data_IF_490152058179
#
_entry.id   IF_490152058179
#
_cell.length_a   1.000
_cell.length_b   1.000
_cell.length_c   1.000
_cell.angle_alpha   90.00
_cell.angle_beta   90.00
_cell.angle_gamma   90.00
#
_symmetry.space_group_name_H-M   'P 1'
#
loop_
_entity.id
_entity.type
_entity.pdbx_description
1 polymer ?
#
# COMPACT_ATOMS: atom_id res chain seq x y z
N UNK A 1 -17.28 0.11 8.28
CA UNK A 1 -16.37 -0.27 9.43
C UNK A 1 -14.81 0.62 9.02
N UNK A 2 -14.21 0.75 10.45
CA UNK A 2 -12.84 1.72 10.20
C UNK A 2 -12.00 0.28 9.56
N UNK A 3 -10.80 0.73 8.89
CA UNK A 3 -9.89 0.02 8.32
C UNK A 3 -8.82 0.30 9.38
N UNK A 4 -8.37 -1.40 9.21
CA UNK A 4 -7.66 -1.62 10.45
C UNK A 4 -6.24 -1.14 9.90
N UNK A 5 -5.30 -0.56 10.41
CA UNK A 5 -4.13 0.09 10.07
C UNK A 5 -3.35 -0.22 11.09
N UNK A 6 -1.77 -0.46 11.01
CA UNK A 6 -0.78 -1.06 11.40
C UNK A 6 0.50 0.14 11.04
N UNK A 7 1.17 0.91 12.10
CA UNK A 7 2.29 1.80 12.15
C UNK A 7 3.43 1.10 12.67
N UNK A 8 4.46 1.22 12.06
CA UNK A 8 5.72 1.09 12.39
C UNK A 8 6.56 2.18 12.34
N UNK A 9 7.58 2.04 13.31
CA UNK A 9 8.54 3.54 13.40
C UNK A 9 10.06 2.37 13.46
N UNK A 10 10.89 2.73 12.27
CA UNK A 10 12.21 2.64 11.82
C UNK A 10 13.22 2.10 13.11
N UNK A 11 13.72 0.90 13.03
CA UNK A 11 14.63 0.73 14.08
C UNK A 11 15.69 2.05 14.67
N UNK A 12 16.32 3.30 13.78
CA UNK A 12 16.64 4.03 13.79
C UNK A 12 16.03 5.17 13.92
N UNK A 13 14.60 5.63 13.99
CA UNK A 13 14.08 6.59 13.95
C UNK A 13 13.83 7.71 12.69
N UNK A 14 14.15 7.22 11.50
CA UNK A 14 14.75 8.24 10.42
C UNK A 14 13.06 8.33 9.87
N UNK A 15 12.43 7.04 9.81
CA UNK A 15 11.02 7.27 9.20
C UNK A 15 10.21 6.35 10.16
N UNK A 16 8.70 6.59 9.39
CA UNK A 16 7.75 5.42 9.65
C UNK A 16 7.02 5.13 8.19
N UNK A 17 5.88 4.05 8.76
CA UNK A 17 5.22 3.98 8.13
C UNK A 17 3.63 3.42 8.48
N UNK A 18 2.69 3.48 7.79
CA UNK A 18 1.26 3.23 7.61
C UNK A 18 0.78 2.23 6.96
N UNK A 19 -0.25 0.97 7.03
CA UNK A 19 -0.24 0.57 6.01
C UNK A 19 -1.72 0.01 6.59
N UNK A 20 -2.54 -0.22 5.54
CA UNK A 20 -3.75 -0.78 5.67
C UNK A 20 -3.70 -2.80 5.39
N UNK A 21 -4.44 -3.41 6.35
CA UNK A 21 -4.43 -4.51 6.43
C UNK A 21 -5.64 -5.17 5.53
N UNK A 22 -7.01 -4.42 5.15
CA UNK A 22 -8.15 -4.66 4.60
C UNK A 22 -8.20 -4.38 3.37
N UNK A 23 -7.41 -3.81 2.93
CA UNK A 23 -7.07 -2.80 1.32
C UNK A 23 -5.25 -3.13 0.99
N UNK A 24 -5.16 -4.68 0.62
CA UNK A 24 -3.49 -4.75 0.38
C UNK A 24 -2.55 -3.96 -0.28
N UNK A 25 -1.67 -3.50 -0.41
CA UNK A 25 -0.84 -2.23 -0.78
C UNK A 25 -1.34 -1.26 -0.57
N UNK A 26 -2.08 -0.54 0.43
CA UNK A 26 -2.50 0.32 0.68
C UNK A 26 -1.54 0.94 1.88
N UNK A 27 -0.18 1.25 2.00
CA UNK A 27 0.78 1.94 2.37
C UNK A 27 1.74 3.01 2.16
N UNK A 28 1.73 3.36 3.32
CA UNK A 28 3.03 5.00 3.26
C UNK A 28 3.59 5.09 4.27
N UNK A 29 4.77 6.00 3.63
CA UNK A 29 6.19 6.16 5.10
C UNK A 29 6.25 7.98 5.11
N UNK A 30 6.23 7.93 6.12
CA UNK A 30 6.90 9.30 6.33
C UNK A 30 7.86 9.66 7.39
N UNK A 31 8.42 10.90 7.48
CA UNK A 31 8.96 10.94 8.88
C UNK A 31 8.89 10.58 10.11
N UNK A 32 7.25 11.00 10.47
CA UNK A 32 6.92 10.56 11.54
C UNK A 32 5.69 9.91 11.57
N UNK A 33 4.58 8.96 12.56
CA UNK A 33 4.25 8.19 12.61
C UNK A 33 2.46 8.45 12.14
N UNK A 34 2.46 9.93 12.67
CA UNK A 34 1.19 10.79 12.49
C UNK A 34 0.98 11.37 10.95
N UNK A 35 1.56 11.73 10.32
CA UNK A 35 2.66 12.32 8.97
C UNK A 35 1.93 10.96 8.07
N UNK A 36 2.68 9.81 8.42
CA UNK A 36 2.51 8.73 8.14
C UNK A 36 0.94 8.41 7.02
N UNK A 37 0.27 8.14 8.46
CA UNK A 37 -1.01 7.54 8.21
C UNK A 37 -2.11 8.94 8.04
N UNK A 38 -1.47 10.44 8.13
CA UNK A 38 -2.00 11.39 6.93
C UNK A 38 -2.30 11.31 5.67
N UNK A 39 -0.83 10.74 4.99
CA UNK A 39 -0.09 10.65 4.29
C UNK A 39 -1.05 9.22 3.67
N UNK A 40 -1.08 8.21 4.39
CA UNK A 40 -1.78 7.07 3.84
C UNK A 40 -3.58 7.25 4.10
N UNK A 41 -4.25 8.52 4.34
CA UNK A 41 -5.72 8.92 4.40
C UNK A 41 -5.49 9.44 3.14
N UNK A 42 -4.60 10.76 2.81
CA UNK A 42 -4.75 11.38 1.74
C UNK A 42 -4.43 10.72 0.07
N UNK A 43 -3.99 9.57 0.21
CA UNK A 43 -3.70 8.36 -0.78
C UNK A 43 -5.04 7.25 -1.27
N UNK A 44 -6.11 7.57 0.04
CA UNK A 44 -7.36 6.74 -0.18
C UNK A 44 -7.67 6.78 -1.73
N UNK A 45 -8.09 7.94 -2.34
CA UNK A 45 -9.10 7.98 -3.80
C UNK A 45 -7.66 7.84 -4.89
N UNK A 46 -6.26 7.36 -4.38
CA UNK A 46 -5.52 7.02 -5.55
C UNK A 46 -6.20 4.84 -5.70
N UNK A 47 -6.38 4.63 -4.36
CA UNK A 47 -6.38 3.24 -4.39
C UNK A 47 -7.93 2.67 -5.20
N UNK A 48 -9.04 3.48 -4.73
CA UNK A 48 -10.29 3.58 -5.12
C UNK A 48 -10.16 3.03 -6.80
N UNK A 49 -9.55 3.07 -7.86
CA UNK A 49 -9.59 2.34 -8.91
C UNK A 49 -9.32 0.81 -8.87
N UNK A 50 -8.33 0.54 -7.91
CA UNK A 50 -8.47 -0.91 -7.84
C UNK A 50 -9.60 -1.72 -7.04
N UNK A 51 -10.23 -1.17 -6.29
CA UNK A 51 -11.50 -1.43 -5.92
C UNK A 51 -12.42 -1.80 -6.44
N UNK A 52 -12.50 -0.62 -7.30
CA UNK A 52 -13.80 -0.60 -8.20
C UNK A 52 -13.42 -2.18 -9.23
N UNK A 53 -12.02 -2.36 -9.54
CA UNK A 53 -12.51 -3.27 -10.48
C UNK A 53 -11.99 -4.39 -9.90
N UNK A 54 -11.87 -4.60 -8.68
CA UNK A 54 -12.18 -5.57 -7.81
C UNK A 54 -13.99 -6.07 -7.46
N UNK A 55 -14.53 -4.84 -7.82
CA UNK A 55 -16.15 -5.35 -7.89
C UNK A 55 -16.45 -4.69 -6.12
N UNK A 56 -15.74 -3.89 -5.77
CA UNK A 56 -15.53 -3.75 -4.44
C UNK A 56 -15.66 -2.05 -4.35
N UNK A 57 -16.10 -1.31 -5.12
CA UNK A 57 -15.75 0.17 -5.05
C UNK A 57 -16.98 0.51 -3.31
N UNK A 58 -18.23 -0.11 -3.53
CA UNK A 58 -19.32 0.32 -2.52
C UNK A 58 -18.36 0.53 -0.91
N UNK A 59 -18.05 -1.22 -0.86
CA UNK A 59 -17.01 -1.81 0.51
C UNK A 59 -15.90 -0.58 0.22
N UNK A 60 -15.57 -0.02 -0.31
CA UNK A 60 -13.99 0.58 -0.20
C UNK A 60 -14.73 2.42 0.07
N UNK A 61 -15.51 2.65 -0.89
CA UNK A 61 -16.46 4.13 -0.24
C UNK A 61 -16.63 4.42 0.76
N UNK A 62 -17.84 3.27 1.28
CA UNK A 62 -18.32 2.60 2.80
C UNK A 62 -16.90 2.96 3.70
N UNK A 63 -15.80 1.94 3.95
CA UNK A 63 -14.90 2.14 5.04
C UNK A 63 -15.05 3.88 5.59
N UNK A 64 -14.54 3.38 6.67
CA UNK A 64 -14.52 4.85 7.60
C UNK A 64 -12.93 5.14 8.07
N UNK A 65 -12.76 5.69 8.83
CA UNK A 65 -11.20 6.14 8.93
C UNK A 65 -10.43 5.04 9.58
N UNK A 66 -8.96 5.40 9.38
CA UNK A 66 -7.64 4.67 9.44
C UNK A 66 -7.81 4.36 11.23
N UNK A 67 -8.14 3.20 11.66
CA UNK A 67 -8.09 2.65 12.83
C UNK A 67 -6.41 1.92 12.88
N UNK A 68 -5.77 2.58 14.04
CA UNK A 68 -4.65 1.95 14.78
C UNK A 68 -4.57 0.61 15.04
N UNK A 69 -4.60 -0.72 14.97
CA UNK A 69 -4.68 -2.03 15.51
C UNK A 69 -3.64 -1.89 15.92
N UNK A 70 -2.24 -2.27 15.49
CA UNK A 70 -1.07 -2.75 15.82
C UNK A 70 -0.25 -1.13 15.40
N UNK A 71 1.00 -1.15 16.73
CA UNK A 71 2.43 -0.52 16.44
C UNK A 71 3.46 -0.81 16.79
N UNK A 72 4.80 -0.62 16.43
CA UNK A 72 5.52 -1.49 16.14
C UNK A 72 7.10 -1.08 16.18
N UNK A 73 8.01 -1.80 16.09
CA UNK A 73 9.11 -1.39 15.77
C UNK A 73 9.72 -2.02 14.26
N UNK A 74 9.54 -1.26 12.89
CA UNK A 74 9.61 -2.30 11.43
C UNK A 74 11.26 -2.95 11.19
N UNK A 75 11.37 -2.76 10.34
CA UNK A 75 12.52 -3.96 9.63
C UNK A 75 13.43 -2.64 8.74
N UNK A 76 14.71 -2.74 8.69
CA UNK A 76 15.57 -1.91 8.39
C UNK A 76 14.86 -1.33 6.97
N UNK A 77 14.18 -1.46 6.46
CA UNK A 77 13.62 -1.36 5.08
C UNK A 77 12.27 0.53 5.77
N UNK A 78 11.78 0.08 6.80
CA UNK A 78 11.17 1.08 7.22
C UNK A 78 11.88 2.45 7.16
N UNK A 79 12.88 2.51 7.92
CA UNK A 79 14.32 3.92 7.87
C UNK A 79 14.37 4.23 6.70
N UNK A 80 14.86 2.81 5.93
CA UNK A 80 15.41 3.50 4.20
C UNK A 80 14.69 3.79 3.10
N UNK A 81 13.66 3.24 3.50
CA UNK A 81 12.61 3.15 2.27
C UNK A 81 11.12 3.89 2.51
N UNK A 82 10.73 4.06 4.10
CA UNK A 82 9.80 3.92 4.09
C UNK A 82 8.77 3.03 3.95
N UNK A 83 8.82 2.15 3.82
CA UNK A 83 7.91 0.69 3.35
C UNK A 83 8.24 -0.36 4.60
N UNK A 84 7.06 -1.09 4.70
CA UNK A 84 6.95 -2.38 5.93
C UNK A 84 7.63 -3.64 4.72
N UNK A 85 8.29 -4.30 5.47
CA UNK A 85 8.34 -6.13 4.66
C UNK A 85 8.07 -6.96 6.22
N UNK A 86 7.48 -6.56 7.05
CA UNK A 86 6.70 -7.36 8.67
C UNK A 86 5.53 -7.42 8.13
N UNK A 87 4.89 -8.97 8.06
CA UNK A 87 3.42 -8.84 8.49
C UNK A 87 3.00 -7.98 9.43
N UNK A 88 2.01 -7.24 9.84
CA UNK A 88 1.00 -8.08 10.97
C UNK A 88 1.01 -9.12 11.82
N UNK A 89 1.00 -9.13 13.40
CA UNK A 89 0.95 -10.47 14.37
C UNK A 89 -0.60 -10.67 13.43
N UNK A 90 -0.94 -9.83 13.08
CA UNK A 90 -2.79 -10.62 12.86
C UNK A 90 -3.08 -11.20 11.29
N UNK A 91 -1.55 -11.67 10.81
CA UNK A 91 -1.71 -12.33 9.21
C UNK A 91 -0.59 -13.45 9.74
N UNK A 92 -1.13 -14.24 10.75
CA UNK A 92 -0.22 -15.38 11.29
C UNK A 92 -1.23 -16.63 10.81
N UNK A 93 -0.51 -17.52 10.14
CA UNK A 93 -1.15 -18.92 10.02
C UNK A 93 -2.01 -19.06 8.60
N UNK A 94 -3.09 -19.65 8.06
CA UNK A 94 -3.01 -20.37 7.07
C UNK A 94 -4.68 -18.92 6.95
N UNK A 95 -5.05 -18.29 6.14
CA UNK A 95 -6.38 -17.75 5.52
C UNK A 95 -7.39 -18.62 5.10
N UNK A 96 -8.97 -17.97 5.72
CA UNK A 96 -9.74 -18.85 5.34
C UNK A 96 -10.08 -18.47 3.66
N UNK A 97 -10.62 -19.45 3.15
CA UNK A 97 -11.33 -19.58 1.65
C UNK A 97 -11.53 -17.99 1.31
N UNK A 98 -12.53 -17.37 1.77
CA UNK A 98 -13.39 -16.40 1.67
C UNK A 98 -11.99 -15.01 1.28
N UNK A 99 -11.71 -15.30 2.39
CA UNK A 99 -10.32 -14.11 2.77
C UNK A 99 -9.42 -13.97 1.94
N UNK A 100 -8.83 -15.36 1.16
CA UNK A 100 -7.91 -15.48 0.23
C UNK A 100 -8.54 -15.25 -1.09
N UNK A 101 -9.43 -15.41 -1.34
CA UNK A 101 -10.25 -15.04 -3.07
C UNK A 101 -10.30 -13.55 -3.04
N UNK A 102 -10.76 -13.12 -1.19
CA UNK A 102 -10.65 -11.70 -1.81
C UNK A 102 -9.58 -10.96 -2.31
N UNK A 103 -8.13 -11.34 -1.57
CA UNK A 103 -6.96 -10.98 -1.58
C UNK A 103 -6.49 -11.13 -3.02
N UNK A 104 -6.64 -12.05 -3.37
CA UNK A 104 -6.36 -12.71 -5.03
C UNK A 104 -7.35 -11.64 -6.07
N UNK A 105 -8.50 -11.37 -5.81
CA UNK A 105 -9.50 -10.50 -6.47
C UNK A 105 -8.61 -9.43 -6.49
N UNK A 106 -8.12 -8.58 -5.36
CA UNK A 106 -7.77 -7.58 -5.44
C UNK A 106 -6.19 -7.37 -6.14
N UNK A 107 -5.31 -8.51 -5.79
CA UNK A 107 -4.03 -8.34 -6.36
C UNK A 107 -4.24 -8.82 -8.08
N UNK A 108 -5.46 -9.21 -8.60
CA UNK A 108 -5.60 -9.69 -9.80
C UNK A 108 -6.37 -7.81 -10.64
N UNK A 109 -6.73 -7.18 -9.79
CA UNK A 109 -6.97 -6.14 -10.08
C UNK A 109 -5.89 -5.05 -10.10
N UNK A 110 -5.22 -5.26 -8.90
CA UNK A 110 -4.21 -4.27 -9.51
C UNK A 110 -3.48 -4.58 -10.72
N UNK A 111 -2.71 -5.70 -10.55
CA UNK A 111 -2.05 -5.97 -11.95
C UNK A 111 -2.73 -5.52 -13.37
N UNK A 112 -4.18 -6.00 -13.39
CA UNK A 112 -5.20 -5.26 -14.42
C UNK A 112 -4.82 -3.78 -14.98
N UNK A 113 -5.04 -2.87 -13.30
CA UNK A 113 -4.74 -1.48 -13.56
C UNK A 113 -3.76 -1.13 -13.61
N UNK A 114 -2.64 -1.91 -13.32
CA UNK A 114 -0.93 -1.92 -13.76
C UNK A 114 -1.14 -1.56 -15.52
N UNK A 115 -1.59 -2.98 -15.68
CA UNK A 115 -1.24 -3.47 -17.53
C UNK A 115 -1.82 -1.76 -18.27
N UNK A 116 -3.21 -1.65 -17.54
CA UNK A 116 -3.72 -0.38 -18.17
C UNK A 116 -3.44 0.66 -18.18
N UNK A 117 -2.55 0.88 -17.20
CA UNK A 117 -1.68 2.20 -17.02
C UNK A 117 -0.25 2.43 -18.33
N UNK A 118 0.19 1.25 -18.08
CA UNK A 118 1.47 0.77 -18.86
C UNK A 118 1.51 0.86 -20.32
N UNK A 119 -0.24 0.58 -20.77
CA UNK A 119 -0.49 0.17 -22.17
C UNK A 119 -0.21 1.76 -22.51
N UNK A 120 -0.68 3.08 -21.90
CA UNK A 120 -1.13 3.89 -22.13
C UNK A 120 -0.03 4.95 -21.86
N UNK A 121 0.84 4.65 -21.32
CA UNK A 121 1.99 5.69 -21.09
C UNK A 121 3.35 5.35 -21.66
N UNK A 122 3.44 7.05 -22.39
CA UNK A 122 5.16 7.06 -23.08
C UNK A 122 6.01 5.84 -22.36
N UNK A 123 6.61 5.54 -23.28
CA UNK A 123 8.55 4.76 -23.27
C UNK A 123 9.27 5.72 -22.09
N UNK A 124 9.09 7.05 -22.85
CA UNK A 124 9.89 7.93 -21.80
C UNK A 124 9.51 8.43 -20.36
N UNK A 125 10.22 7.96 -19.46
CA UNK A 125 10.25 8.44 -18.00
C UNK A 125 10.72 9.24 -17.62
N UNK A 126 10.07 10.60 -16.71
CA UNK A 126 10.79 11.75 -16.34
C UNK A 126 11.48 11.02 -15.26
N UNK A 127 12.82 11.67 -15.60
CA UNK A 127 14.24 11.15 -14.94
C UNK A 127 13.78 11.72 -12.76
N UNK A 128 14.48 11.13 -11.95
CA UNK A 128 14.30 11.24 -10.54
C UNK A 128 15.67 12.55 -10.45
N UNK A 129 15.53 12.59 -9.15
CA UNK A 129 16.84 13.60 -8.49
C UNK A 129 18.58 12.21 -8.70
N UNK A 130 17.93 10.80 -8.33
CA UNK A 130 19.37 10.12 -8.54
C UNK A 130 19.22 10.00 -9.98
N UNK A 131 18.85 10.53 -11.07
CA UNK A 131 18.89 10.28 -12.84
C UNK A 131 17.71 9.24 -12.59
N UNK A 132 18.03 8.65 -13.85
CA UNK A 132 17.52 7.54 -14.59
C UNK A 132 18.05 6.75 -15.49
N UNK A 133 17.55 5.76 -15.86
CA UNK A 133 17.69 4.88 -16.99
C UNK A 133 17.23 4.16 -17.64
N UNK A 134 16.23 3.57 -17.43
CA UNK A 134 15.35 2.35 -17.90
C UNK A 134 14.28 3.17 -18.20
N UNK A 135 14.02 3.31 -19.26
CA UNK A 135 12.75 3.19 -20.20
C UNK A 135 11.13 2.59 -19.43
N UNK A 136 9.95 2.68 -19.73
CA UNK A 136 8.87 2.12 -19.25
C UNK A 136 9.60 0.59 -19.77
N UNK A 137 9.63 0.31 -20.73
CA UNK A 137 10.02 -1.14 -21.57
C UNK A 137 10.82 -1.88 -20.75
N UNK A 138 12.25 -1.33 -20.10
CA UNK A 138 12.92 -1.66 -19.43
C UNK A 138 12.58 -2.26 -18.02
N UNK A 139 11.78 -1.16 -17.12
CA UNK A 139 11.15 -1.64 -16.17
C UNK A 139 10.08 -2.44 -15.95
N UNK A 140 9.14 -2.85 -17.00
CA UNK A 140 8.22 -3.31 -17.03
C UNK A 140 8.11 -4.55 -17.93
#
# INVERSE_FOLDING_TARGET
MPVRTVVQRGPKDKRSVAFALDWPGWSRGAKQVDLAVETLGSYRERYRPVAALAGMAGEFDGAGPLEIVEEGVGTGSTDFWGISFSPSSTEQGPMEDADLERAVTLLRACWAFFDGVAARVSPEMRKGPRGGGRDRDRII
#
